data_IF_460583450632
#
_entry.id   IF_460583450632
#
_cell.length_a   1.000
_cell.length_b   1.000
_cell.length_c   1.000
_cell.angle_alpha   90.00
_cell.angle_beta   90.00
_cell.angle_gamma   90.00
#
_symmetry.space_group_name_H-M   'P 1'
#
loop_
_entity.id
_entity.type
_entity.pdbx_description
1 polymer ?
#
# COMPACT_ATOMS: atom_id res chain seq x y z
N UNK A 1 47.38 38.72 -16.98
CA UNK A 1 48.51 38.79 -16.57
C UNK A 1 48.70 39.36 -15.41
N UNK A 2 49.66 38.81 -14.85
CA UNK A 2 50.44 39.53 -13.57
C UNK A 2 51.63 38.44 -13.22
N UNK A 3 52.70 39.72 -13.14
CA UNK A 3 54.61 39.41 -13.44
C UNK A 3 54.00 39.21 -11.42
N UNK A 4 54.59 37.96 -10.82
CA UNK A 4 55.00 37.42 -9.28
C UNK A 4 56.41 37.19 -9.28
N UNK A 5 57.26 38.00 -10.35
CA UNK A 5 58.37 36.92 -9.41
C UNK A 5 58.82 38.02 -8.71
N UNK A 6 59.44 37.26 -7.46
CA UNK A 6 59.99 37.79 -6.19
C UNK A 6 58.95 37.99 -5.16
N UNK A 7 57.64 37.79 -5.27
CA UNK A 7 56.58 37.85 -4.52
C UNK A 7 56.71 36.39 -3.53
N UNK A 8 56.60 36.83 -2.12
CA UNK A 8 55.82 35.57 -1.52
C UNK A 8 54.89 34.83 -1.47
N UNK A 9 54.38 33.77 -1.27
CA UNK A 9 53.09 33.17 -1.42
C UNK A 9 52.07 33.77 -1.11
N UNK A 10 51.62 34.74 0.33
CA UNK A 10 50.77 35.30 0.77
C UNK A 10 50.87 36.76 -0.51
N UNK A 11 51.83 37.58 -0.84
CA UNK A 11 51.83 38.68 -1.41
C UNK A 11 51.04 38.64 -2.82
N UNK A 12 51.54 37.00 -2.99
CA UNK A 12 50.56 36.63 -4.76
C UNK A 12 49.06 36.54 -4.27
N UNK A 13 48.83 35.60 -3.10
CA UNK A 13 47.43 35.40 -2.77
C UNK A 13 46.26 36.91 -2.99
N UNK A 14 47.22 37.73 -1.90
CA UNK A 14 46.82 39.20 -2.04
C UNK A 14 46.70 39.75 -3.29
N UNK A 15 47.20 39.70 -4.25
CA UNK A 15 47.45 40.29 -5.70
C UNK A 15 46.46 39.42 -6.38
N UNK A 16 46.52 38.92 -6.34
CA UNK A 16 45.00 37.54 -6.90
C UNK A 16 43.73 38.14 -6.63
N UNK A 17 43.94 38.28 -4.97
CA UNK A 17 42.58 38.60 -4.45
C UNK A 17 41.90 39.83 -5.11
N UNK A 18 43.31 40.86 -5.15
CA UNK A 18 42.88 41.91 -5.63
C UNK A 18 42.39 42.25 -6.68
N UNK A 19 43.18 41.56 -7.85
CA UNK A 19 42.28 41.88 -9.38
C UNK A 19 41.60 40.51 -9.44
N UNK A 20 41.28 39.68 -8.54
CA UNK A 20 40.10 39.02 -8.92
C UNK A 20 38.73 39.79 -8.49
N UNK A 21 38.98 40.58 -7.17
CA UNK A 21 37.81 41.70 -7.15
C UNK A 21 37.27 42.73 -7.88
N UNK A 22 37.93 42.89 -8.84
CA UNK A 22 38.17 44.02 -10.03
C UNK A 22 37.97 43.25 -11.37
N UNK A 23 38.23 41.81 -11.56
CA UNK A 23 37.31 41.40 -12.93
C UNK A 23 35.95 41.17 -12.87
N UNK A 24 35.20 41.24 -14.12
CA UNK A 24 34.06 41.29 -14.29
C UNK A 24 33.73 40.58 -15.39
N UNK A 25 32.06 40.41 -15.58
CA UNK A 25 32.22 40.23 -17.33
C UNK A 25 31.36 41.48 -17.72
N UNK A 26 31.27 42.09 -18.92
CA UNK A 26 30.75 43.31 -19.41
C UNK A 26 29.51 42.73 -20.72
N UNK A 27 28.50 43.25 -20.25
CA UNK A 27 27.46 42.37 -21.29
C UNK A 27 27.14 43.31 -22.01
N UNK A 28 26.66 43.09 -23.22
CA UNK A 28 26.34 44.19 -24.53
C UNK A 28 25.57 43.66 -25.27
N UNK A 29 24.70 44.10 -26.15
CA UNK A 29 24.10 43.56 -27.31
C UNK A 29 22.23 44.28 -26.55
N UNK A 30 21.63 42.87 -26.38
CA UNK A 30 19.81 43.50 -26.40
C UNK A 30 19.46 43.59 -25.10
N UNK A 31 20.48 43.08 -24.38
CA UNK A 31 20.86 44.02 -22.90
C UNK A 31 22.40 44.19 -22.43
N UNK A 32 22.18 45.53 -21.72
CA UNK A 32 23.61 46.25 -21.28
C UNK A 32 23.82 46.31 -19.88
N UNK A 33 24.55 45.35 -19.07
CA UNK A 33 25.36 45.13 -17.51
C UNK A 33 26.31 44.71 -17.82
N UNK A 34 26.58 44.78 -16.46
CA UNK A 34 27.83 44.43 -15.50
C UNK A 34 27.88 43.22 -14.65
N UNK A 35 28.27 41.96 -14.77
CA UNK A 35 28.08 40.61 -14.02
C UNK A 35 29.45 40.55 -13.11
N UNK A 36 29.73 40.52 -12.16
CA UNK A 36 30.63 40.17 -10.84
C UNK A 36 30.88 38.53 -11.51
N UNK A 37 32.16 38.09 -11.46
CA UNK A 37 32.22 36.62 -11.77
C UNK A 37 31.62 35.62 -10.18
N UNK A 38 31.24 36.63 -9.66
CA UNK A 38 30.17 35.43 -8.28
C UNK A 38 28.65 35.23 -8.81
N UNK A 39 27.98 36.48 -9.34
CA UNK A 39 26.98 36.09 -10.39
C UNK A 39 26.51 35.11 -11.31
N UNK A 40 28.19 35.10 -11.77
CA UNK A 40 28.10 33.75 -13.23
C UNK A 40 28.48 32.36 -12.62
N UNK A 41 28.37 32.52 -11.19
CA UNK A 41 29.13 31.10 -10.43
C UNK A 41 30.35 30.81 -10.72
N UNK A 42 31.26 31.87 -10.99
CA UNK A 42 33.00 31.84 -11.18
C UNK A 42 33.27 31.57 -9.91
N UNK A 43 34.08 30.86 -9.04
CA UNK A 43 35.01 31.33 -8.18
C UNK A 43 36.57 31.33 -8.47
N UNK A 44 37.54 32.08 -7.96
CA UNK A 44 39.40 32.07 -8.12
C UNK A 44 39.34 31.85 -6.72
N UNK A 45 40.23 30.19 -6.75
CA UNK A 45 40.99 30.05 -5.60
C UNK A 45 43.05 30.49 -5.51
N UNK A 46 42.22 31.63 -4.68
CA UNK A 46 43.72 32.57 -4.75
C UNK A 46 44.78 31.23 -4.17
N UNK A 47 44.05 31.06 -3.20
CA UNK A 47 45.53 30.01 -2.21
C UNK A 47 45.95 29.06 -3.25
N UNK A 48 44.91 28.07 -3.77
CA UNK A 48 45.93 26.92 -5.18
C UNK A 48 46.31 27.54 -6.05
N UNK A 49 46.31 28.41 -6.47
CA UNK A 49 46.34 29.62 -7.26
C UNK A 49 48.13 29.55 -7.17
N UNK A 50 48.43 30.16 -6.16
CA UNK A 50 49.99 30.58 -5.47
C UNK A 50 50.31 29.69 -5.11
N UNK A 51 50.07 28.61 -4.76
CA UNK A 51 50.47 27.51 -4.22
C UNK A 51 50.96 26.63 -5.55
N UNK A 52 50.21 26.84 -6.84
CA UNK A 52 50.68 26.32 -8.25
C UNK A 52 51.66 27.17 -8.47
N UNK A 53 51.81 28.41 -8.64
CA UNK A 53 52.83 29.08 -8.63
C UNK A 53 54.04 29.11 -8.15
N UNK A 54 54.37 29.04 -6.76
CA UNK A 54 54.91 28.30 -5.72
C UNK A 54 56.14 27.27 -6.49
N UNK A 55 55.26 25.98 -6.69
CA UNK A 55 55.32 24.99 -6.83
C UNK A 55 56.37 25.20 -8.05
N UNK A 56 56.45 25.54 -9.07
CA UNK A 56 57.32 25.69 -10.22
C UNK A 56 58.66 26.29 -9.95
N UNK A 57 58.46 27.21 -8.95
CA UNK A 57 59.70 28.14 -8.53
C UNK A 57 60.42 27.46 -7.48
N UNK A 58 60.34 25.70 -7.36
CA UNK A 58 60.93 25.08 -6.20
C UNK A 58 61.98 24.39 -7.47
N UNK A 59 61.90 24.16 -8.93
CA UNK A 59 62.63 22.90 -8.81
C UNK A 59 63.82 23.79 -9.66
N UNK A 60 65.23 23.62 -10.21
CA UNK A 60 66.15 23.82 -10.56
C UNK A 60 65.83 24.21 -12.22
N UNK A 61 65.14 23.15 -12.58
CA UNK A 61 65.30 23.37 -14.33
C UNK A 61 64.02 23.79 -14.54
N UNK A 62 63.32 24.52 -13.75
CA UNK A 62 61.77 25.21 -13.94
C UNK A 62 62.67 26.84 -13.67
N UNK A 63 63.13 26.92 -13.11
CA UNK A 63 64.01 28.50 -12.79
C UNK A 63 64.62 28.82 -14.12
N UNK A 64 65.55 27.56 -14.42
CA UNK A 64 66.08 28.10 -15.72
C UNK A 64 65.17 28.49 -17.07
N UNK A 65 63.87 27.72 -17.24
CA UNK A 65 63.08 27.72 -18.36
C UNK A 65 62.03 28.74 -17.83
N UNK A 66 61.75 29.38 -16.94
CA UNK A 66 61.62 30.67 -16.25
C UNK A 66 61.93 31.78 -16.95
N UNK A 67 63.27 32.17 -16.90
CA UNK A 67 63.92 32.76 -17.29
C UNK A 67 64.37 32.70 -18.91
N UNK A 68 63.55 31.66 -19.90
CA UNK A 68 64.20 31.88 -21.10
C UNK A 68 62.68 32.03 -21.52
N UNK A 69 61.38 31.57 -21.11
CA UNK A 69 60.14 31.38 -21.62
C UNK A 69 59.11 32.11 -20.44
N UNK A 70 58.03 33.16 -20.98
CA UNK A 70 56.94 33.48 -19.66
C UNK A 70 56.30 32.43 -19.51
N UNK A 71 56.30 32.31 -18.23
CA UNK A 71 56.38 30.92 -17.65
C UNK A 71 54.84 30.99 -17.01
N UNK A 72 53.31 31.15 -17.74
CA UNK A 72 52.25 31.36 -16.99
C UNK A 72 51.76 30.56 -16.48
N UNK A 73 51.31 30.27 -15.46
CA UNK A 73 50.49 30.09 -14.80
C UNK A 73 48.87 30.06 -14.94
N UNK A 74 47.75 28.98 -14.86
CA UNK A 74 46.93 29.36 -15.07
C UNK A 74 46.18 29.31 -13.74
N UNK A 75 45.19 30.74 -13.34
CA UNK A 75 44.46 30.42 -12.54
C UNK A 75 43.45 29.13 -12.30
N UNK A 76 43.85 28.98 -10.77
CA UNK A 76 42.72 27.95 -10.61
C UNK A 76 41.38 28.31 -10.06
N UNK A 77 40.18 27.76 -10.68
CA UNK A 77 38.66 28.20 -10.66
C UNK A 77 37.59 27.12 -10.67
N UNK A 78 36.95 27.13 -9.94
CA UNK A 78 35.79 26.11 -9.73
C UNK A 78 34.48 27.11 -10.98
N UNK A 79 33.81 26.54 -10.70
CA UNK A 79 32.17 26.94 -11.64
C UNK A 79 31.16 26.30 -11.73
N UNK A 80 30.23 27.20 -10.80
CA UNK A 80 28.83 26.11 -11.06
C UNK A 80 28.13 26.96 -12.23
N UNK A 81 27.76 26.26 -13.19
CA UNK A 81 26.76 25.97 -14.06
C UNK A 81 25.25 26.91 -13.61
N UNK A 82 24.76 26.21 -12.68
CA UNK A 82 23.55 26.43 -12.23
C UNK A 82 23.22 27.93 -12.01
N UNK A 83 24.48 28.35 -11.49
CA UNK A 83 24.06 29.72 -11.01
C UNK A 83 24.34 30.92 -12.31
N UNK A 84 25.25 30.85 -13.53
CA UNK A 84 25.17 30.92 -14.43
C UNK A 84 23.98 30.66 -15.32
N UNK A 85 23.37 29.79 -15.27
CA UNK A 85 22.41 29.14 -16.05
C UNK A 85 20.99 30.48 -15.53
N UNK A 86 20.97 30.65 -14.05
CA UNK A 86 19.87 31.42 -13.20
C UNK A 86 20.56 33.12 -13.79
N UNK A 87 21.39 33.13 -14.11
CA UNK A 87 21.99 34.58 -14.07
C UNK A 87 21.27 35.08 -15.54
N UNK A 88 21.52 34.13 -16.55
CA UNK A 88 21.16 34.05 -17.85
C UNK A 88 19.88 34.28 -17.83
N UNK A 89 18.69 33.41 -17.54
CA UNK A 89 17.13 33.61 -17.41
C UNK A 89 17.12 35.18 -16.40
N UNK A 90 18.01 35.33 -16.14
CA UNK A 90 17.68 37.25 -15.04
C UNK A 90 17.97 38.14 -15.72
N UNK A 91 18.58 37.93 -17.33
CA UNK A 91 18.73 39.00 -18.06
C UNK A 91 17.47 38.91 -19.19
N UNK A 92 16.77 37.78 -19.01
CA UNK A 92 15.01 38.17 -19.84
C UNK A 92 14.46 38.81 -19.38
N UNK A 93 13.48 39.66 -19.91
CA UNK A 93 12.77 40.61 -19.77
C UNK A 93 11.53 40.07 -19.27
N UNK A 94 10.69 40.60 -17.97
CA UNK A 94 10.01 40.08 -17.12
C UNK A 94 8.39 40.10 -18.09
N UNK A 95 8.70 40.77 -19.44
CA UNK A 95 7.37 39.99 -20.27
C UNK A 95 7.43 39.34 -21.37
N UNK A 96 8.83 38.67 -21.33
CA UNK A 96 9.41 37.49 -22.42
C UNK A 96 8.91 36.59 -21.56
N UNK A 97 8.24 35.17 -21.92
CA UNK A 97 8.08 33.69 -21.40
C UNK A 97 9.77 32.87 -21.32
N UNK A 98 9.87 32.15 -20.68
CA UNK A 98 11.31 31.20 -20.09
C UNK A 98 10.47 29.76 -21.29
N UNK A 99 11.25 29.24 -21.69
CA UNK A 99 10.72 27.79 -22.60
C UNK A 99 10.68 27.24 -21.71
N UNK A 100 9.59 26.30 -21.41
CA UNK A 100 9.45 25.44 -20.68
C UNK A 100 8.84 24.10 -21.35
N UNK A 101 9.50 22.99 -20.61
CA UNK A 101 9.57 21.50 -21.08
C UNK A 101 8.26 20.80 -21.38
N UNK A 102 7.38 20.10 -22.08
CA UNK A 102 6.28 19.41 -21.95
C UNK A 102 6.54 18.10 -21.13
N UNK A 103 5.58 17.88 -20.29
CA UNK A 103 5.31 17.45 -18.90
C UNK A 103 4.42 16.58 -18.98
N UNK A 104 4.32 15.20 -18.45
CA UNK A 104 3.54 13.81 -18.07
C UNK A 104 2.84 14.40 -16.72
N UNK A 105 1.78 13.99 -16.98
CA UNK A 105 0.72 14.39 -15.31
C UNK A 105 -0.45 12.94 -15.96
N UNK A 106 -1.42 12.39 -14.70
CA UNK A 106 -2.25 11.80 -14.98
C UNK A 106 -3.35 12.42 -14.87
N UNK A 107 -4.34 12.19 -15.52
CA UNK A 107 -5.58 12.52 -16.09
C UNK A 107 -6.18 12.43 -14.23
N UNK A 108 -7.83 13.61 -14.58
CA UNK A 108 -8.42 13.92 -13.33
C UNK A 108 -8.77 12.53 -12.75
N UNK A 109 -9.21 11.71 -13.34
CA UNK A 109 -9.31 10.23 -13.16
C UNK A 109 -8.65 9.20 -12.75
N UNK A 110 -6.98 9.48 -12.58
CA UNK A 110 -6.27 8.67 -12.27
C UNK A 110 -5.93 7.79 -13.29
N UNK A 111 -6.29 8.04 -14.35
CA UNK A 111 -6.08 6.20 -14.91
C UNK A 111 -5.35 6.37 -16.64
N UNK A 112 -4.91 7.40 -16.78
CA UNK A 112 -4.72 7.83 -18.60
C UNK A 112 -3.18 8.95 -18.09
N UNK A 113 -2.11 8.62 -18.55
CA UNK A 113 -0.97 9.95 -18.73
C UNK A 113 -1.61 10.58 -19.77
N UNK A 114 -1.19 11.87 -19.52
CA UNK A 114 -1.49 13.09 -20.48
C UNK A 114 -0.33 13.88 -20.47
N UNK A 115 -0.16 14.61 -21.72
CA UNK A 115 0.95 15.44 -22.10
C UNK A 115 0.19 16.93 -21.67
N UNK A 116 0.97 18.01 -20.85
CA UNK A 116 0.50 18.98 -20.95
C UNK A 116 1.75 19.61 -21.76
N UNK A 117 1.48 20.39 -23.11
CA UNK A 117 2.24 20.76 -24.10
C UNK A 117 3.39 21.88 -23.32
N UNK A 118 4.71 21.62 -23.94
CA UNK A 118 5.81 22.90 -23.65
C UNK A 118 5.39 23.87 -24.25
N UNK A 119 6.63 24.95 -23.66
CA UNK A 119 6.26 26.03 -25.10
C UNK A 119 7.54 26.91 -25.28
N UNK A 120 7.92 27.60 -26.29
CA UNK A 120 9.06 28.01 -26.78
C UNK A 120 9.00 29.18 -25.74
N UNK A 121 10.33 30.11 -25.49
CA UNK A 121 10.32 30.82 -24.84
C UNK A 121 11.72 31.67 -25.18
N UNK A 122 11.82 33.33 -24.96
CA UNK A 122 13.20 33.78 -25.18
C UNK A 122 14.67 32.37 -23.94
N UNK A 123 15.75 32.83 -24.71
CA UNK A 123 17.03 32.17 -23.93
C UNK A 123 17.62 33.39 -24.08
N UNK A 124 18.68 33.09 -23.41
CA UNK A 124 20.10 34.08 -23.48
C UNK A 124 21.46 33.14 -23.71
N UNK A 125 21.77 33.31 -24.21
CA UNK A 125 23.33 32.03 -24.50
C UNK A 125 24.04 31.67 -22.73
N UNK A 126 24.02 31.25 -22.09
CA UNK A 126 24.84 30.63 -20.55
C UNK A 126 25.88 30.12 -21.17
N UNK A 127 26.44 29.70 -22.23
CA UNK A 127 27.54 29.32 -22.30
C UNK A 127 28.45 30.23 -23.25
N UNK A 128 28.12 31.16 -23.36
CA UNK A 128 28.64 32.41 -23.59
C UNK A 128 29.62 33.04 -22.99
N UNK A 129 28.26 33.48 -21.57
CA UNK A 129 28.46 33.61 -19.90
C UNK A 129 29.15 33.18 -19.50
N UNK A 130 29.70 31.92 -18.83
CA UNK A 130 30.27 31.18 -18.71
C UNK A 130 31.52 31.25 -19.40
N UNK A 131 31.87 31.07 -20.75
CA UNK A 131 33.21 31.28 -21.14
C UNK A 131 33.58 33.12 -20.82
N UNK A 132 33.15 33.88 -21.44
CA UNK A 132 33.78 34.98 -20.92
C UNK A 132 33.83 35.53 -19.31
N UNK A 133 32.97 34.51 -18.36
CA UNK A 133 33.73 34.40 -17.21
C UNK A 133 35.00 34.00 -16.41
N UNK A 134 35.35 32.57 -17.49
CA UNK A 134 36.55 31.76 -17.56
C UNK A 134 37.31 32.94 -17.64
N UNK A 135 37.04 33.78 -18.85
CA UNK A 135 37.84 34.34 -19.54
C UNK A 135 38.77 35.81 -18.61
N UNK A 136 37.43 36.13 -17.68
CA UNK A 136 38.00 37.36 -17.03
C UNK A 136 38.72 36.37 -15.83
N UNK A 137 38.46 35.16 -14.86
CA UNK A 137 38.35 34.46 -14.16
C UNK A 137 40.43 34.44 -14.10
N UNK A 138 40.62 33.70 -15.83
CA UNK A 138 41.95 33.06 -16.12
C UNK A 138 42.73 34.19 -16.34
N UNK A 139 42.27 35.57 -16.71
CA UNK A 139 43.18 37.02 -17.21
C UNK A 139 43.24 37.74 -15.87
N UNK A 140 42.51 37.84 -14.93
CA UNK A 140 42.63 38.08 -13.64
C UNK A 140 41.63 40.04 -14.04
N UNK A 141 40.79 40.36 -15.10
CA UNK A 141 40.47 41.56 -15.55
C UNK A 141 38.86 41.40 -16.09
N UNK A 142 38.58 42.28 -16.70
CA UNK A 142 37.34 42.41 -17.04
C UNK A 142 37.20 41.63 -18.73
N UNK A 143 36.24 41.03 -18.88
CA UNK A 143 35.89 40.20 -20.13
C UNK A 143 35.02 40.80 -20.76
N UNK A 144 34.52 41.05 -22.06
CA UNK A 144 33.49 41.44 -22.49
C UNK A 144 32.69 40.57 -23.39
N UNK A 145 31.30 40.55 -23.31
CA UNK A 145 30.56 39.64 -24.35
C UNK A 145 29.52 40.14 -24.83
N UNK A 146 28.50 39.56 -26.06
CA UNK A 146 27.31 40.13 -26.72
C UNK A 146 26.85 39.20 -26.34
N UNK A 147 25.34 39.72 -25.96
CA UNK A 147 24.46 38.64 -25.39
C UNK A 147 22.95 38.98 -26.70
N UNK A 148 22.50 38.07 -27.44
CA UNK A 148 21.15 38.29 -28.15
C UNK A 148 20.29 37.53 -27.31
N UNK A 149 18.84 37.70 -27.61
CA UNK A 149 17.83 36.79 -27.67
C UNK A 149 17.65 35.99 -28.34
N UNK A 150 17.23 35.20 -28.01
CA UNK A 150 17.13 33.69 -29.04
C UNK A 150 16.01 33.25 -28.53
N UNK A 151 15.11 32.83 -29.73
CA UNK A 151 13.85 32.07 -29.39
C UNK A 151 14.61 30.70 -29.17
N UNK A 152 14.29 30.26 -27.90
CA UNK A 152 14.58 28.74 -27.68
C UNK A 152 13.32 27.54 -27.08
N UNK A 153 13.46 26.54 -28.18
CA UNK A 153 12.78 25.05 -28.18
C UNK A 153 12.82 24.58 -26.60
N UNK A 154 11.69 24.23 -26.01
CA UNK A 154 11.88 23.42 -24.92
C UNK A 154 12.70 22.45 -25.30
N UNK A 155 13.28 21.59 -24.17
CA UNK A 155 14.76 20.84 -24.35
C UNK A 155 13.93 19.31 -24.23
N UNK A 156 12.33 19.10 -23.82
CA UNK A 156 11.82 18.10 -23.93
C UNK A 156 10.39 18.61 -24.53
N UNK A 157 10.89 17.88 -26.05
CA UNK A 157 9.74 18.19 -27.11
C UNK A 157 8.35 17.74 -26.51
N UNK A 158 7.29 17.84 -27.29
CA UNK A 158 5.38 17.25 -27.06
C UNK A 158 5.76 15.32 -27.49
N UNK A 159 6.48 15.93 -28.76
CA UNK A 159 6.35 14.59 -29.21
C UNK A 159 7.30 13.64 -28.54
N UNK A 160 7.93 14.23 -27.51
CA UNK A 160 9.08 13.05 -26.68
C UNK A 160 8.33 12.94 -25.69
N UNK A 161 7.50 13.69 -24.84
CA UNK A 161 6.90 13.29 -23.83
C UNK A 161 5.53 12.69 -23.94
N UNK A 162 5.00 12.84 -25.49
CA UNK A 162 3.94 11.96 -25.85
C UNK A 162 4.70 10.75 -26.26
N UNK A 163 5.14 10.29 -26.66
CA UNK A 163 5.99 9.25 -26.56
C UNK A 163 6.07 8.37 -25.19
N UNK A 164 6.18 9.03 -24.42
CA UNK A 164 6.72 8.40 -22.64
C UNK A 164 5.26 7.97 -22.82
N UNK A 165 4.40 9.38 -22.66
CA UNK A 165 2.43 9.00 -21.90
C UNK A 165 1.99 7.58 -22.83
N UNK A 166 2.77 7.57 -23.97
CA UNK A 166 1.85 6.46 -25.25
C UNK A 166 2.10 5.00 -24.30
N UNK A 167 3.47 4.88 -24.03
CA UNK A 167 4.02 3.94 -23.28
C UNK A 167 3.67 3.81 -21.87
N UNK A 168 3.69 4.68 -21.27
CA UNK A 168 3.43 4.23 -20.06
C UNK A 168 1.84 3.77 -19.64
N UNK A 169 1.00 4.42 -21.36
CA UNK A 169 -0.94 4.27 -21.11
C UNK A 169 -0.86 2.68 -21.56
N UNK A 170 -0.02 2.31 -22.50
CA UNK A 170 0.40 0.75 -23.32
C UNK A 170 0.25 -0.22 -21.95
N UNK A 171 1.38 0.35 -20.74
CA UNK A 171 1.53 -0.74 -19.59
C UNK A 171 0.05 -0.29 -18.84
N UNK A 172 -0.30 0.52 -18.84
CA UNK A 172 -2.02 0.68 -17.95
C UNK A 172 -3.08 -0.17 -18.44
N UNK A 173 -2.99 -0.27 -19.73
CA UNK A 173 -3.87 -1.17 -20.84
C UNK A 173 -3.46 -2.59 -20.36
N UNK A 174 -2.44 -3.21 -20.11
CA UNK A 174 -2.19 -4.47 -19.98
C UNK A 174 -2.96 -5.24 -18.89
N UNK A 175 -3.60 -6.29 -18.86
CA UNK A 175 -4.48 -7.10 -18.12
C UNK A 175 -3.25 -7.57 -17.27
N UNK A 176 -3.63 -7.35 -15.57
CA UNK A 176 -3.02 -8.18 -14.06
C UNK A 176 -4.12 -9.02 -13.61
N UNK A 177 -3.53 -10.26 -13.71
CA UNK A 177 -4.92 -11.00 -12.91
C UNK A 177 -3.88 -12.05 -12.14
N UNK A 178 -4.25 -12.15 -10.62
CA UNK A 178 -3.90 -13.40 -9.83
C UNK A 178 -5.15 -14.33 -9.63
N UNK A 179 -4.83 -15.50 -9.67
CA UNK A 179 -6.02 -16.92 -8.97
C UNK A 179 -5.36 -16.85 -8.10
N UNK A 180 -6.46 -16.29 -6.64
CA UNK A 180 -6.27 -17.18 -5.60
C UNK A 180 -6.69 -18.81 -5.14
N UNK A 181 -6.69 -19.18 -4.05
CA UNK A 181 -7.56 -20.32 -3.94
C UNK A 181 -9.22 -20.69 -4.29
N UNK A 182 -9.48 -21.54 -4.30
CA UNK A 182 -10.91 -21.61 -4.56
C UNK A 182 -11.38 -21.47 -6.04
N UNK A 183 -10.26 -20.77 -7.11
CA UNK A 183 -10.54 -19.97 -8.26
C UNK A 183 -11.24 -18.58 -8.22
N UNK A 184 -10.94 -17.88 -7.32
CA UNK A 184 -11.05 -16.58 -7.27
C UNK A 184 -10.09 -16.00 -7.81
N UNK A 185 -10.34 -14.70 -8.32
CA UNK A 185 -9.45 -14.25 -8.98
C UNK A 185 -9.54 -12.31 -8.89
N UNK A 186 -8.39 -12.29 -9.11
CA UNK A 186 -7.81 -10.62 -8.59
C UNK A 186 -7.62 -10.11 -9.71
N UNK A 187 -8.19 -9.04 -10.13
CA UNK A 187 -7.52 -8.35 -11.03
C UNK A 187 -7.24 -6.72 -10.57
N UNK A 188 -6.05 -6.06 -10.78
CA UNK A 188 -6.13 -4.95 -10.81
C UNK A 188 -6.54 -4.19 -12.03
N UNK A 189 -7.53 -2.86 -11.48
CA UNK A 189 -7.71 -1.94 -12.66
C UNK A 189 -6.75 -1.36 -12.91
N UNK A 190 -7.16 -0.04 -13.99
CA UNK A 190 -6.09 0.49 -14.52
C UNK A 190 -5.82 2.05 -13.87
N UNK A 191 -6.72 2.82 -12.67
CA UNK A 191 -6.38 3.34 -11.48
C UNK A 191 -5.28 2.62 -10.89
N UNK A 192 -5.36 1.49 -10.19
CA UNK A 192 -4.19 1.25 -9.89
C UNK A 192 -3.22 0.68 -10.45
N UNK A 193 -3.35 0.57 -11.75
CA UNK A 193 -2.01 0.14 -12.69
C UNK A 193 -1.27 1.37 -12.91
N UNK A 194 -2.48 2.64 -13.08
CA UNK A 194 -1.49 3.62 -13.55
C UNK A 194 -0.80 4.16 -12.18
N UNK A 195 -1.36 4.15 -11.18
CA UNK A 195 -0.72 4.35 -9.85
C UNK A 195 0.33 4.06 -9.85
N UNK A 196 0.82 2.82 -10.13
CA UNK A 196 2.25 1.80 -10.15
C UNK A 196 3.63 2.63 -10.85
N UNK A 197 2.91 3.19 -11.92
CA UNK A 197 3.91 3.46 -12.98
C UNK A 197 4.52 5.11 -12.33
N UNK A 198 5.84 5.22 -12.25
CA UNK A 198 6.35 6.50 -11.47
C UNK A 198 7.03 7.05 -13.29
N UNK A 199 6.54 8.29 -13.35
CA UNK A 199 7.61 8.87 -14.75
C UNK A 199 8.59 9.73 -13.80
N UNK A 200 9.00 9.99 -14.54
CA UNK A 200 10.89 10.75 -13.67
C UNK A 200 11.31 11.95 -14.68
N UNK A 201 10.76 13.14 -14.63
CA UNK A 201 11.24 14.25 -15.45
C UNK A 201 12.74 14.24 -15.54
N UNK A 202 13.18 15.02 -16.76
CA UNK A 202 14.58 15.31 -17.05
C UNK A 202 14.30 17.08 -17.59
N UNK A 203 15.55 17.59 -17.43
CA UNK A 203 15.45 19.00 -17.71
C UNK A 203 15.97 19.01 -19.15
N UNK A 204 16.60 17.75 -19.82
CA UNK A 204 17.15 17.80 -21.17
C UNK A 204 17.33 17.30 -22.06
N UNK A 205 16.31 15.45 -21.54
CA UNK A 205 16.08 14.67 -21.96
C UNK A 205 14.77 14.29 -21.96
N UNK A 206 13.69 13.23 -22.92
CA UNK A 206 13.10 13.01 -22.48
C UNK A 206 12.41 12.02 -20.92
N UNK A 207 11.19 12.46 -20.85
CA UNK A 207 11.36 11.69 -19.21
C UNK A 207 11.21 10.18 -19.36
N UNK A 208 11.55 9.41 -17.94
CA UNK A 208 11.75 7.96 -18.13
C UNK A 208 10.65 7.61 -17.16
N UNK A 209 9.95 6.51 -17.44
CA UNK A 209 9.10 5.52 -16.50
C UNK A 209 9.47 4.44 -16.45
N UNK A 210 9.28 3.83 -14.96
CA UNK A 210 9.10 2.87 -14.06
C UNK A 210 8.09 2.20 -13.68
N UNK A 211 8.41 0.67 -13.45
CA UNK A 211 7.07 -0.17 -12.60
C UNK A 211 7.63 0.09 -11.00
N UNK A 212 6.44 0.90 -10.07
CA UNK A 212 6.90 0.86 -8.82
C UNK A 212 7.08 -0.24 -8.23
N UNK A 213 7.76 -1.06 -7.80
CA UNK A 213 7.44 -2.23 -6.96
C UNK A 213 6.89 -2.10 -5.65
N UNK A 214 6.79 -1.90 -4.99
CA UNK A 214 6.32 -1.11 -4.34
C UNK A 214 5.01 -1.07 -3.34
N UNK A 215 4.58 -0.41 -4.51
CA UNK A 215 3.32 -0.25 -4.52
C UNK A 215 2.61 -1.58 -5.21
N UNK A 216 3.26 -2.15 -6.21
CA UNK A 216 2.63 -3.70 -6.80
C UNK A 216 2.73 -4.95 -5.42
N UNK A 217 3.85 -4.46 -4.60
CA UNK A 217 3.64 -5.55 -3.85
C UNK A 217 2.46 -5.17 -2.39
N UNK A 218 2.55 -4.01 -2.24
CA UNK A 218 1.40 -3.23 -1.12
C UNK A 218 -0.56 -3.91 -1.99
N UNK A 219 -0.37 -3.91 -3.38
CA UNK A 219 -1.44 -4.78 -3.87
C UNK A 219 -1.36 -6.12 -3.92
N UNK A 220 -0.38 -6.82 -4.17
CA UNK A 220 -0.32 -8.02 -3.62
C UNK A 220 -0.27 -8.72 -2.16
N UNK A 221 0.27 -8.15 -0.99
CA UNK A 221 -0.44 -8.07 0.25
C UNK A 221 -1.62 -7.49 0.11
N UNK A 222 -2.22 -6.97 -0.02
CA UNK A 222 -3.99 -6.97 0.44
C UNK A 222 -4.61 -8.15 -0.10
N UNK A 223 -4.36 -9.02 -1.22
CA UNK A 223 -5.27 -10.16 -1.98
C UNK A 223 -4.60 -11.62 -1.11
N UNK A 224 -3.40 -11.44 -0.44
CA UNK A 224 -2.70 -12.27 0.04
C UNK A 224 -3.21 -12.40 1.73
N UNK A 225 -3.86 -11.34 1.72
CA UNK A 225 -4.77 -10.87 3.51
C UNK A 225 -5.70 -11.73 3.49
N UNK A 226 -6.29 -11.64 2.07
CA UNK A 226 -7.85 -12.20 1.49
C UNK A 226 -7.62 -13.89 1.24
N UNK A 227 -6.32 -14.22 0.96
CA UNK A 227 -6.54 -15.67 0.30
C UNK A 227 -5.58 -16.46 1.58
N UNK A 228 -5.41 -15.93 2.81
CA UNK A 228 -4.98 -16.32 3.99
C UNK A 228 -6.05 -16.68 4.99
N UNK A 229 -5.43 -18.18 5.56
CA UNK A 229 -7.10 -18.18 6.51
C UNK A 229 -5.81 -18.58 8.00
N UNK A 230 -6.41 -18.57 8.93
CA UNK A 230 -6.04 -18.40 10.18
C UNK A 230 -6.53 -19.82 10.52
N UNK A 231 -5.95 -21.33 10.84
CA UNK A 231 -6.64 -22.12 11.41
C UNK A 231 -7.00 -22.19 12.57
N UNK A 232 -8.09 -23.25 13.12
CA UNK A 232 -9.10 -22.34 13.49
C UNK A 232 -9.35 -24.05 14.95
N UNK A 233 -8.41 -23.65 16.15
CA UNK A 233 -7.86 -24.34 16.76
C UNK A 233 -9.09 -25.64 17.62
N UNK A 234 -9.28 -26.62 17.17
CA UNK A 234 -10.18 -27.50 17.69
C UNK A 234 -10.48 -27.71 19.04
N UNK A 235 -11.60 -28.15 19.78
CA UNK A 235 -11.89 -28.49 21.14
C UNK A 235 -12.63 -29.67 21.45
N UNK A 236 -12.15 -30.37 22.20
CA UNK A 236 -12.52 -31.58 22.28
C UNK A 236 -12.50 -32.04 23.21
N UNK A 237 -13.97 -32.36 24.01
CA UNK A 237 -13.55 -32.85 25.47
C UNK A 237 -13.56 -34.39 25.59
N UNK A 238 -12.61 -34.59 26.93
CA UNK A 238 -11.80 -36.23 26.69
C UNK A 238 -12.88 -36.74 28.57
N UNK A 239 -12.88 -37.66 28.53
CA UNK A 239 -13.54 -38.30 29.80
C UNK A 239 -12.12 -38.44 30.63
N UNK A 240 -11.80 -39.23 32.06
CA UNK A 240 -11.09 -39.32 32.76
C UNK A 240 -10.39 -40.38 32.17
N UNK A 241 -10.39 -41.14 31.24
CA UNK A 241 -9.24 -41.95 30.41
C UNK A 241 -8.67 -41.17 29.15
N UNK A 242 -8.93 -39.72 29.48
CA UNK A 242 -8.71 -39.32 28.14
C UNK A 242 -8.79 -39.68 26.55
N UNK A 243 -10.40 -40.46 26.69
CA UNK A 243 -11.18 -40.36 25.42
C UNK A 243 -11.61 -39.38 24.87
N UNK A 244 -11.82 -39.21 23.71
CA UNK A 244 -13.19 -38.00 23.27
C UNK A 244 -14.28 -38.48 23.52
N UNK A 245 -15.25 -37.79 23.93
CA UNK A 245 -16.57 -37.71 24.35
C UNK A 245 -17.15 -36.67 23.73
N UNK A 246 -16.79 -35.94 23.33
CA UNK A 246 -17.53 -34.75 22.71
C UNK A 246 -16.49 -33.73 21.92
N UNK A 247 -16.57 -32.99 20.40
CA UNK A 247 -16.25 -31.89 20.16
C UNK A 247 -17.13 -30.66 20.31
N UNK A 248 -16.35 -30.11 21.10
CA UNK A 248 -17.75 -28.10 21.78
C UNK A 248 -16.75 -27.65 20.10
N UNK A 249 -15.42 -27.64 19.65
CA UNK A 249 -15.35 -26.57 18.71
C UNK A 249 -14.90 -27.43 17.40
N UNK A 250 -15.20 -27.43 16.24
CA UNK A 250 -14.36 -28.22 14.92
C UNK A 250 -13.20 -27.55 14.55
N UNK A 251 -11.94 -28.01 14.77
CA UNK A 251 -10.74 -27.82 14.14
C UNK A 251 -10.61 -27.69 12.47
N UNK A 252 -10.34 -26.13 12.10
CA UNK A 252 -10.73 -25.97 10.28
C UNK A 252 -8.80 -25.74 10.46
N UNK A 253 -8.50 -26.74 9.42
CA UNK A 253 -7.20 -25.95 8.83
C UNK A 253 -7.13 -24.71 8.27
N UNK A 254 -6.25 -24.06 8.18
CA UNK A 254 -5.71 -22.67 7.36
C UNK A 254 -5.22 -22.88 6.27
N UNK A 255 -4.86 -21.72 6.20
CA UNK A 255 -3.65 -21.44 4.67
C UNK A 255 -3.18 -20.54 4.63
N UNK A 256 -1.93 -20.44 3.50
CA UNK A 256 -0.70 -19.27 3.92
C UNK A 256 -0.11 -19.61 2.27
N UNK A 257 -0.28 -18.42 1.55
CA UNK A 257 0.25 -18.16 0.47
C UNK A 257 1.72 -18.09 0.51
N UNK A 258 2.52 -18.66 -0.22
CA UNK A 258 3.71 -18.62 0.04
C UNK A 258 4.56 -18.58 -1.11
N UNK A 259 4.10 -18.04 -2.62
CA UNK A 259 4.89 -17.05 -3.43
C UNK A 259 4.87 -15.71 -3.72
N UNK A 260 3.99 -14.76 -2.79
CA UNK A 260 3.83 -13.68 -2.83
C UNK A 260 4.42 -12.75 -3.59
N UNK A 261 5.98 -12.88 -3.30
CA UNK A 261 7.77 -11.86 -3.92
C UNK A 261 7.50 -12.60 -5.09
N UNK A 262 7.35 -14.11 -5.76
CA UNK A 262 7.12 -14.81 -6.94
C UNK A 262 6.15 -13.63 -7.90
N UNK A 263 4.96 -13.48 -7.30
CA UNK A 263 3.50 -12.89 -8.27
C UNK A 263 4.31 -11.10 -8.31
N UNK A 264 4.51 -10.54 -7.31
CA UNK A 264 5.27 -9.17 -7.03
C UNK A 264 6.06 -9.51 -8.28
N UNK A 265 7.31 -9.51 -8.37
CA UNK A 265 8.17 -9.96 -9.70
C UNK A 265 7.58 -9.85 -10.73
N UNK A 266 7.02 -10.86 -11.28
CA UNK A 266 6.39 -11.24 -12.55
C UNK A 266 5.46 -10.31 -12.44
N UNK A 267 4.67 -9.37 -12.12
CA UNK A 267 3.80 -8.35 -12.41
C UNK A 267 5.08 -7.01 -13.05
N UNK A 268 5.61 -6.79 -12.22
CA UNK A 268 6.78 -5.95 -12.16
C UNK A 268 7.62 -6.17 -13.63
N UNK A 269 7.64 -7.28 -14.00
CA UNK A 269 8.75 -7.73 -14.91
C UNK A 269 8.12 -7.84 -16.64
N UNK A 270 6.48 -8.60 -16.27
CA UNK A 270 5.53 -8.22 -17.24
C UNK A 270 4.91 -7.12 -18.06
N UNK A 271 5.06 -5.88 -16.58
CA UNK A 271 4.32 -4.44 -17.09
C UNK A 271 5.70 -4.01 -17.55
N UNK A 272 6.95 -3.70 -17.44
CA UNK A 272 8.21 -3.38 -17.29
C UNK A 272 7.89 -3.41 -19.25
N UNK A 273 8.26 -5.23 -19.56
CA UNK A 273 8.05 -5.50 -20.83
C UNK A 273 6.64 -5.01 -21.47
N UNK A 274 6.08 -4.47 -20.84
CA UNK A 274 4.25 -4.03 -22.08
C UNK A 274 3.66 -5.32 -21.77
N UNK A 275 3.44 -5.97 -21.22
CA UNK A 275 2.71 -7.44 -21.06
C UNK A 275 1.90 -7.55 -20.09
N UNK A 276 0.72 -8.28 -20.47
CA UNK A 276 -0.25 -8.82 -19.39
C UNK A 276 0.50 -9.73 -18.69
N UNK A 277 0.10 -9.60 -17.44
CA UNK A 277 0.51 -11.02 -16.55
C UNK A 277 -1.03 -11.54 -16.10
N UNK A 278 -0.52 -12.86 -16.02
CA UNK A 278 -1.54 -14.18 -15.81
C UNK A 278 -0.89 -14.77 -14.53
N UNK A 279 -0.82 -15.02 -13.25
CA UNK A 279 -0.18 -15.55 -12.38
C UNK A 279 -1.24 -16.40 -11.39
N UNK A 280 -0.57 -17.50 -10.61
CA UNK A 280 -2.03 -18.02 -9.36
C UNK A 280 -0.74 -17.61 -8.29
N UNK A 281 -1.57 -17.21 -6.66
CA UNK A 281 -1.11 -17.87 -5.56
C UNK A 281 -0.79 -19.38 -5.41
N UNK A 282 0.09 -19.58 -4.82
CA UNK A 282 0.71 -21.03 -4.48
C UNK A 282 0.27 -20.94 -2.20
N UNK A 283 -0.44 -22.18 -2.24
CA UNK A 283 -0.85 -22.17 -1.08
C UNK A 283 -0.15 -23.04 -0.14
N UNK A 284 0.35 -23.15 0.91
CA UNK A 284 0.61 -24.16 2.02
C UNK A 284 -0.72 -24.47 2.75
N UNK A 285 -1.18 -25.60 3.62
CA UNK A 285 -2.17 -25.83 4.43
C UNK A 285 -1.59 -25.22 5.82
N UNK A 286 -2.26 -24.94 7.02
CA UNK A 286 -1.86 -24.93 8.10
C UNK A 286 -2.99 -25.83 8.78
N UNK A 287 -2.07 -26.75 9.91
CA UNK A 287 -2.67 -27.78 10.00
C UNK A 287 -3.34 -26.99 11.79
N UNK A 288 -4.62 -27.26 11.71
CA UNK A 288 -5.23 -26.92 13.13
C UNK A 288 -4.65 -27.78 14.29
N UNK A 289 -4.43 -27.73 15.69
CA UNK A 289 -4.60 -28.04 16.36
C UNK A 289 -5.70 -28.45 17.13
N UNK A 290 -5.55 -28.74 18.52
CA UNK A 290 -6.28 -29.65 18.99
C UNK A 290 -6.29 -29.34 20.60
N UNK A 291 -6.80 -28.70 21.44
CA UNK A 291 -7.36 -28.14 22.51
C UNK A 291 -7.79 -29.73 23.33
N UNK A 292 -7.54 -30.72 24.43
CA UNK A 292 -8.10 -31.55 25.21
C UNK A 292 -8.74 -30.78 26.66
N UNK A 293 -10.24 -31.28 26.71
CA UNK A 293 -10.84 -30.40 27.90
C UNK A 293 -11.27 -31.55 28.66
N UNK A 294 -11.07 -31.43 30.11
CA UNK A 294 -11.97 -32.65 30.43
C UNK A 294 -12.90 -32.54 30.89
N UNK A 295 -14.33 -33.51 30.93
CA UNK A 295 -15.33 -33.15 31.36
C UNK A 295 -15.34 -32.52 32.39
N UNK A 296 -16.77 -32.14 33.25
CA UNK A 296 -16.97 -31.80 34.82
C UNK A 296 -17.29 -33.06 35.31
N UNK A 297 -16.98 -33.22 36.33
CA UNK A 297 -17.32 -33.88 37.26
C UNK A 297 -18.95 -33.69 37.59
N UNK A 298 -19.50 -34.89 37.06
CA UNK A 298 -21.14 -35.45 36.95
C UNK A 298 -21.79 -35.29 35.48
N UNK A 299 -21.32 -35.34 34.35
CA UNK A 299 -21.00 -35.10 33.34
C UNK A 299 -21.40 -36.50 32.24
N UNK A 300 -20.62 -37.26 33.23
CA UNK A 300 -20.25 -38.38 32.62
C UNK A 300 -21.65 -39.36 31.99
N UNK A 301 -22.55 -39.09 32.24
CA UNK A 301 -24.24 -39.87 31.95
C UNK A 301 -25.08 -38.42 31.31
N UNK A 302 -24.40 -37.12 31.13
CA UNK A 302 -25.25 -36.32 30.26
C UNK A 302 -25.19 -36.52 29.18
N UNK A 303 -26.85 -35.94 28.20
CA UNK A 303 -26.66 -36.43 26.50
C UNK A 303 -25.70 -35.64 26.22
N UNK A 304 -24.89 -34.64 26.49
CA UNK A 304 -23.73 -33.63 26.09
C UNK A 304 -22.90 -33.62 27.79
N UNK A 305 -21.79 -34.58 27.67
CA UNK A 305 -20.47 -34.55 28.36
C UNK A 305 -19.84 -32.87 27.77
N UNK A 306 -19.83 -32.24 28.89
CA UNK A 306 -19.70 -30.75 28.67
C UNK A 306 -18.44 -30.87 29.59
N UNK A 307 -17.27 -29.68 30.06
CA UNK A 307 -16.12 -29.30 30.33
C UNK A 307 -16.50 -28.77 31.29
N UNK A 308 -16.01 -28.17 32.88
CA UNK A 308 -16.11 -27.18 33.89
C UNK A 308 -16.67 -25.92 32.73
N UNK A 309 -17.56 -25.34 33.39
CA UNK A 309 -18.29 -24.09 32.71
C UNK A 309 -19.15 -23.80 31.67
N UNK A 310 -18.65 -24.86 30.79
CA UNK A 310 -19.21 -25.08 29.26
C UNK A 310 -20.74 -25.24 29.21
N UNK A 311 -21.43 -23.84 28.66
CA UNK A 311 -22.65 -23.63 28.61
C UNK A 311 -23.19 -24.59 26.88
N UNK A 312 -24.41 -25.26 27.50
CA UNK A 312 -25.02 -26.22 26.50
C UNK A 312 -26.31 -26.24 27.07
N UNK A 313 -27.13 -26.34 25.64
CA UNK A 313 -28.66 -26.85 26.26
C UNK A 313 -29.19 -28.09 25.94
N UNK A 314 -29.90 -28.75 26.68
CA UNK A 314 -30.60 -30.10 26.65
C UNK A 314 -31.81 -29.76 25.91
N UNK A 315 -32.25 -30.92 25.18
CA UNK A 315 -33.70 -30.67 24.97
C UNK A 315 -34.36 -32.28 24.50
N UNK A 316 -34.72 -32.59 25.94
CA UNK A 316 -35.24 -33.50 26.13
C UNK A 316 -36.89 -34.02 24.64
N UNK A 317 -37.05 -34.73 24.43
CA UNK A 317 -38.12 -35.01 23.00
C UNK A 317 -38.92 -35.37 23.93
N UNK A 318 -38.67 -36.71 24.66
CA UNK A 318 -39.48 -37.43 25.57
C UNK A 318 -39.96 -36.53 26.78
N UNK A 319 -39.45 -35.64 27.41
CA UNK A 319 -39.99 -35.36 28.47
C UNK A 319 -40.68 -33.89 27.73
N UNK A 320 -40.51 -33.24 26.73
CA UNK A 320 -40.70 -32.25 25.78
C UNK A 320 -40.47 -31.16 26.37
N UNK A 321 -39.10 -30.73 27.06
CA UNK A 321 -38.47 -29.62 27.94
C UNK A 321 -37.25 -29.44 27.55
N UNK A 322 -36.60 -28.14 27.74
CA UNK A 322 -35.40 -27.73 27.22
C UNK A 322 -34.77 -27.44 28.42
N UNK A 323 -33.68 -27.47 28.44
CA UNK A 323 -32.56 -27.29 30.34
C UNK A 323 -31.40 -26.57 29.84
N UNK A 324 -30.79 -25.51 30.62
CA UNK A 324 -29.96 -24.86 29.83
C UNK A 324 -28.46 -25.49 31.33
N UNK A 325 -27.30 -25.52 30.76
CA UNK A 325 -26.38 -26.41 31.77
C UNK A 325 -25.30 -25.27 31.62
N UNK A 326 -24.50 -25.16 32.64
CA UNK A 326 -22.94 -25.02 32.73
C UNK A 326 -22.17 -26.05 33.00
N UNK A 327 -21.38 -26.59 31.96
CA UNK A 327 -20.92 -28.06 32.80
C UNK A 327 -22.11 -29.24 32.98
N UNK A 328 -21.70 -29.29 33.82
CA UNK A 328 -22.68 -30.77 34.56
C UNK A 328 -24.14 -29.71 35.56
N UNK A 329 -24.01 -28.60 35.79
CA UNK A 329 -24.92 -28.16 36.25
C UNK A 329 -25.99 -27.64 35.97
N UNK A 330 -27.25 -27.71 36.07
CA UNK A 330 -28.32 -26.73 35.69
C UNK A 330 -28.06 -25.27 36.15
N UNK A 331 -28.22 -24.91 35.09
CA UNK A 331 -28.29 -23.27 35.62
C UNK A 331 -29.84 -22.61 34.99
N UNK A 332 -30.73 -23.20 34.42
CA UNK A 332 -32.08 -22.78 34.02
C UNK A 332 -32.79 -23.93 33.90
N UNK A 333 -33.90 -23.96 33.88
CA UNK A 333 -35.18 -25.26 33.86
C UNK A 333 -35.42 -26.23 34.53
N UNK A 334 -35.85 -27.65 34.44
CA UNK A 334 -36.40 -27.52 32.58
C UNK A 334 -38.02 -27.11 32.32
N UNK A 335 -37.56 -26.31 31.11
CA UNK A 335 -38.62 -25.73 30.79
C UNK A 335 -39.26 -26.11 29.65
N UNK A 336 -41.01 -26.83 30.43
CA UNK A 336 -41.90 -27.15 29.00
C UNK A 336 -42.07 -26.44 28.13
N UNK A 337 -42.27 -27.02 26.65
CA UNK A 337 -41.75 -26.75 25.45
C UNK A 337 -43.08 -27.45 24.73
N UNK A 338 -43.32 -26.97 22.94
CA UNK A 338 -43.72 -27.52 21.93
C UNK A 338 -42.95 -27.97 20.91
N UNK A 339 -42.80 -29.06 20.74
CA UNK A 339 -41.85 -29.54 19.81
C UNK A 339 -42.09 -29.42 18.39
N UNK A 340 -41.37 -30.34 17.48
CA UNK A 340 -41.98 -30.38 15.95
C UNK A 340 -43.60 -31.74 16.50
N UNK A 341 -44.32 -31.95 15.32
CA UNK A 341 -45.82 -32.45 15.36
C UNK A 341 -44.76 -33.85 14.53
N UNK A 342 -45.79 -35.05 14.92
CA UNK A 342 -44.98 -36.21 14.27
C UNK A 342 -44.79 -36.01 12.37
N UNK A 343 -45.61 -35.55 11.76
CA UNK A 343 -45.11 -34.74 10.19
C UNK A 343 -43.88 -34.30 10.42
N UNK A 344 -43.72 -33.24 10.99
CA UNK A 344 -42.51 -32.02 11.22
C UNK A 344 -41.73 -32.46 12.22
N UNK A 345 -41.21 -33.44 12.70
CA UNK A 345 -40.31 -33.51 13.88
C UNK A 345 -39.07 -32.96 14.04
N UNK A 346 -38.69 -32.61 15.26
CA UNK A 346 -37.53 -31.84 15.76
C UNK A 346 -36.34 -32.88 15.71
N UNK A 347 -35.15 -32.63 15.13
CA UNK A 347 -34.01 -33.14 14.72
C UNK A 347 -33.51 -33.42 16.00
N UNK A 348 -32.92 -34.70 15.82
CA UNK A 348 -32.04 -35.38 16.90
C UNK A 348 -30.42 -35.22 16.70
N UNK A 349 -29.64 -34.75 18.06
CA UNK A 349 -28.75 -34.75 17.48
C UNK A 349 -27.74 -34.08 18.41
N UNK A 350 -26.60 -33.46 18.03
CA UNK A 350 -25.48 -32.57 18.98
C UNK A 350 -25.07 -31.41 17.78
N UNK A 351 -25.65 -29.70 17.93
CA UNK A 351 -26.00 -28.80 16.65
C UNK A 351 -25.35 -27.49 17.54
N UNK A 352 -25.29 -26.93 17.30
CA UNK A 352 -24.70 -25.01 17.78
C UNK A 352 -25.50 -24.55 16.89
N UNK A 353 -25.61 -23.33 18.06
CA UNK A 353 -26.04 -22.06 17.86
C UNK A 353 -25.49 -21.02 16.65
N UNK A 354 -26.13 -21.03 15.56
CA UNK A 354 -25.15 -20.01 14.39
C UNK A 354 -25.78 -19.26 14.34
N UNK A 355 -26.66 -18.32 14.55
CA UNK A 355 -27.25 -17.19 14.48
C UNK A 355 -28.71 -16.84 15.52
N UNK A 356 -29.02 -16.09 15.93
CA UNK A 356 -29.98 -15.17 17.11
C UNK A 356 -30.51 -13.99 16.62
N UNK A 357 -31.87 -13.92 16.61
CA UNK A 357 -32.20 -12.59 15.84
C UNK A 357 -33.18 -12.36 17.26
N UNK A 358 -33.60 -11.16 17.81
CA UNK A 358 -34.34 -10.69 18.42
C UNK A 358 -35.94 -10.61 18.41
N UNK A 359 -36.56 -10.34 16.63
CA UNK A 359 -37.53 -10.74 16.01
C UNK A 359 -37.55 -10.93 14.81
N UNK A 360 -38.37 -12.02 14.30
CA UNK A 360 -38.28 -11.95 12.77
C UNK A 360 -39.61 -12.68 12.13
N UNK A 361 -39.81 -12.44 11.28
CA UNK A 361 -41.00 -13.23 10.81
C UNK A 361 -40.89 -14.70 10.39
N UNK A 362 -41.48 -15.90 10.33
CA UNK A 362 -40.95 -16.66 10.17
C UNK A 362 -41.55 -17.17 9.21
N UNK A 363 -41.47 -18.29 8.07
CA UNK A 363 -42.43 -18.51 7.44
C UNK A 363 -41.83 -19.87 6.42
N UNK A 364 -42.48 -20.72 5.99
CA UNK A 364 -42.62 -22.29 5.89
C UNK A 364 -43.68 -23.08 5.10
N UNK A 365 -43.46 -24.23 4.97
CA UNK A 365 -44.68 -25.22 4.46
C UNK A 365 -45.09 -26.07 5.09
N UNK A 366 -46.31 -26.14 5.87
CA UNK A 366 -47.03 -26.88 6.33
C UNK A 366 -46.93 -28.23 5.86
N UNK A 367 -47.80 -29.84 6.99
CA UNK A 367 -47.08 -30.79 6.04
C UNK A 367 -48.10 -30.93 4.96
N UNK A 368 -49.40 -30.45 4.82
CA UNK A 368 -49.93 -30.42 3.74
C UNK A 368 -49.97 -29.69 2.35
N UNK A 369 -49.25 -29.05 2.42
CA UNK A 369 -48.41 -28.25 1.12
C UNK A 369 -48.92 -26.68 1.29
N UNK A 370 -49.50 -26.47 1.92
CA UNK A 370 -49.55 -25.07 2.41
C UNK A 370 -48.62 -24.36 3.06
N UNK A 371 -48.65 -23.10 2.70
CA UNK A 371 -48.09 -22.15 3.61
C UNK A 371 -47.83 -21.76 5.11
N UNK A 372 -47.21 -21.34 5.69
CA UNK A 372 -47.63 -20.39 7.05
C UNK A 372 -46.56 -19.31 7.25
N UNK A 373 -47.10 -18.37 7.41
CA UNK A 373 -46.53 -17.41 8.34
C UNK A 373 -46.85 -16.64 9.53
N UNK A 374 -45.75 -16.67 10.35
CA UNK A 374 -45.80 -16.24 11.75
C UNK A 374 -45.01 -14.49 12.42
N UNK A 375 -45.75 -13.88 12.40
CA UNK A 375 -45.12 -12.54 12.02
C UNK A 375 -44.73 -12.28 13.80
N UNK A 376 -43.31 -11.28 13.76
CA UNK A 376 -42.77 -10.73 14.99
C UNK A 376 -42.91 -12.17 15.91
N UNK A 377 -42.04 -13.21 15.56
CA UNK A 377 -42.01 -14.34 16.53
C UNK A 377 -40.26 -13.70 17.39
N UNK A 378 -40.32 -14.03 18.84
CA UNK A 378 -39.44 -13.10 19.49
C UNK A 378 -38.11 -14.29 19.89
N UNK A 379 -36.92 -13.81 20.35
CA UNK A 379 -35.88 -14.60 20.69
C UNK A 379 -35.61 -15.82 20.27
N UNK A 380 -34.87 -15.78 19.16
CA UNK A 380 -34.94 -16.75 17.97
C UNK A 380 -33.42 -17.35 18.49
N UNK A 381 -33.05 -18.29 18.58
CA UNK A 381 -31.66 -19.00 18.48
C UNK A 381 -32.01 -20.10 17.61
N UNK A 382 -31.30 -19.53 16.41
CA UNK A 382 -31.48 -21.38 15.53
C UNK A 382 -29.79 -21.93 15.61
N UNK A 383 -29.99 -23.21 15.92
CA UNK A 383 -29.59 -24.65 16.09
C UNK A 383 -28.52 -25.15 14.76
N UNK A 384 -29.87 -25.58 13.81
CA UNK A 384 -30.07 -26.14 12.62
C UNK A 384 -30.73 -25.85 11.31
N UNK A 385 -30.16 -26.15 10.38
CA UNK A 385 -31.10 -25.62 9.10
C UNK A 385 -32.48 -24.20 9.20
N UNK A 386 -32.81 -24.03 10.18
CA UNK A 386 -33.88 -23.66 10.62
C UNK A 386 -34.86 -23.88 11.50
N UNK A 387 -34.29 -24.91 12.30
CA UNK A 387 -34.80 -25.12 13.74
C UNK A 387 -33.86 -24.70 14.89
N UNK A 388 -35.09 -23.89 15.92
CA UNK A 388 -34.75 -22.94 16.58
C UNK A 388 -35.62 -23.34 17.94
N UNK A 389 -34.96 -22.26 19.06
CA UNK A 389 -35.69 -22.30 20.41
C UNK A 389 -36.03 -20.78 20.30
N UNK A 390 -37.57 -20.62 20.35
CA UNK A 390 -38.07 -19.26 20.31
C UNK A 390 -39.56 -19.07 20.72
N UNK A 391 -39.65 -17.50 21.52
CA UNK A 391 -40.75 -17.34 22.13
C UNK A 391 -41.91 -18.05 21.49
N UNK A 392 -42.90 -18.49 21.96
CA UNK A 392 -44.64 -18.81 20.95
C UNK A 392 -45.66 -18.01 21.77
N UNK A 393 -45.83 -16.33 21.49
CA UNK A 393 -46.76 -15.52 21.95
C UNK A 393 -48.19 -15.99 21.50
N UNK A 394 -48.68 -16.78 20.83
CA UNK A 394 -49.43 -17.79 20.11
C UNK A 394 -50.07 -18.75 21.16
N UNK A 395 -49.82 -19.05 22.44
CA UNK A 395 -49.37 -20.73 22.83
C UNK A 395 -49.67 -19.99 24.31
N UNK A 396 -50.44 -20.55 25.31
CA UNK A 396 -50.46 -20.30 26.49
C UNK A 396 -50.50 -21.99 27.49
N UNK A 397 -49.93 -22.76 26.56
CA UNK A 397 -49.45 -24.11 27.23
C UNK A 397 -48.64 -24.55 26.38
N UNK A 398 -47.45 -25.55 26.77
CA UNK A 398 -46.77 -26.52 26.73
C UNK A 398 -46.41 -28.12 26.87
N UNK A 399 -45.56 -28.76 26.68
CA UNK A 399 -45.23 -29.99 26.90
C UNK A 399 -45.90 -30.94 26.04
N UNK A 400 -46.29 -30.23 24.96
CA UNK A 400 -46.69 -31.56 24.07
C UNK A 400 -45.64 -31.23 22.26
N UNK A 401 -46.31 -31.96 21.52
CA UNK A 401 -46.00 -31.79 19.72
C UNK A 401 -46.65 -31.49 18.66
N UNK A 402 -46.32 -30.29 18.31
CA UNK A 402 -47.23 -29.69 17.35
C UNK A 402 -46.75 -28.15 16.49
N UNK A 403 -45.02 -28.60 16.44
CA UNK A 403 -44.78 -27.79 15.79
C UNK A 403 -44.31 -27.54 14.91
N UNK A 404 -43.58 -27.07 13.87
CA UNK A 404 -43.25 -27.63 12.81
C UNK A 404 -41.42 -27.85 12.56
N UNK A 405 -41.25 -28.57 13.83
CA UNK A 405 -39.89 -28.93 14.34
C UNK A 405 -39.26 -27.49 15.61
N UNK A 406 -39.16 -26.46 15.21
CA UNK A 406 -38.96 -25.55 16.17
C UNK A 406 -39.35 -25.94 17.42
N UNK A 407 -38.46 -25.75 18.32
CA UNK A 407 -38.92 -25.22 19.90
C UNK A 407 -39.68 -23.96 20.22
N UNK A 408 -41.12 -23.96 20.95
CA UNK A 408 -41.87 -23.20 20.80
C UNK A 408 -41.58 -23.18 22.49
N UNK A 409 -41.46 -22.16 22.55
CA UNK A 409 -41.26 -21.56 24.29
C UNK A 409 -42.19 -20.69 24.98
N UNK A 410 -42.07 -20.58 26.43
CA UNK A 410 -42.86 -19.74 26.89
C UNK A 410 -41.54 -18.14 26.50
N UNK A 411 -42.97 -16.81 26.36
CA UNK A 411 -41.78 -15.65 25.60
C UNK A 411 -40.36 -15.49 26.67
N UNK A 412 -40.69 -15.25 27.69
CA UNK A 412 -40.04 -15.07 29.19
C UNK A 412 -38.72 -16.19 29.18
N UNK A 413 -39.17 -17.14 28.69
CA UNK A 413 -37.80 -18.36 28.99
C UNK A 413 -37.04 -18.07 27.60
N UNK A 414 -38.03 -18.18 26.50
CA UNK A 414 -37.08 -17.92 25.30
C UNK A 414 -35.90 -16.53 25.57
N UNK A 415 -36.43 -15.34 25.89
CA UNK A 415 -35.95 -14.71 26.11
C UNK A 415 -34.36 -14.67 26.86
N UNK A 416 -34.68 -15.33 28.00
CA UNK A 416 -33.55 -16.01 29.03
C UNK A 416 -32.71 -16.59 28.44
N UNK A 417 -32.80 -17.38 27.32
CA UNK A 417 -32.35 -18.38 26.47
C UNK A 417 -31.45 -17.65 25.71
N UNK A 418 -31.85 -16.84 24.74
CA UNK A 418 -31.61 -15.63 24.30
C UNK A 418 -30.23 -14.82 24.51
N UNK A 419 -30.63 -14.56 25.71
CA UNK A 419 -29.85 -13.41 26.68
C UNK A 419 -28.30 -14.05 26.89
N UNK A 420 -28.84 -15.26 27.50
CA UNK A 420 -27.56 -16.58 28.47
C UNK A 420 -26.82 -17.56 27.54
N UNK A 421 -27.29 -17.81 26.20
CA UNK A 421 -26.96 -18.74 25.09
C UNK A 421 -26.02 -17.50 24.43
N UNK A 422 -24.76 -17.83 23.11
CA UNK A 422 -23.86 -17.31 22.46
C UNK A 422 -24.23 -17.94 21.04
N UNK A 423 -23.40 -17.32 20.27
CA UNK A 423 -23.13 -18.27 18.98
C UNK A 423 -21.90 -19.17 19.39
N UNK A 424 -22.13 -20.53 18.71
CA UNK A 424 -21.49 -21.20 19.11
C UNK A 424 -21.72 -22.16 20.70
N UNK A 425 -22.81 -22.16 21.15
CA UNK A 425 -23.42 -22.61 22.47
C UNK A 425 -24.18 -23.97 21.84
N UNK A 426 -23.24 -25.11 22.32
CA UNK A 426 -24.13 -26.84 22.23
C UNK A 426 -25.52 -26.84 22.24
N UNK A 427 -26.38 -27.68 21.55
CA UNK A 427 -27.65 -27.73 21.60
C UNK A 427 -27.31 -28.92 21.35
N UNK A 428 -28.17 -30.08 22.21
CA UNK A 428 -27.88 -31.71 22.44
C UNK A 428 -29.34 -32.07 22.39
N UNK A 429 -30.26 -32.82 21.34
CA UNK A 429 -31.65 -33.10 21.51
C UNK A 429 -31.42 -34.27 21.18
N UNK A 430 -32.71 -34.96 22.06
CA UNK A 430 -32.44 -36.39 22.21
C UNK A 430 -34.22 -37.04 22.60
N UNK A 431 -34.39 -38.10 23.10
CA UNK A 431 -35.77 -39.32 23.41
C UNK A 431 -35.47 -39.30 24.47
#
# INVERSE_FOLDING_TARGET
>A
GMDVAGMSRDDIVDAIKNKAGNASVNISGDVTTTATLADLGTTIDAEATADTVMARGESVPDRFTALLSDGQVTVVTTTDDSVTTAYAESLIPADQAVARNASITLDDENTTFVVSPGSEGTSVDSDALKNAAATAATSLSSADVSVTYETKAPAVSDADAQTVADKANGWVTQDVTVTGADDESYTADNATKASWITVTASESAAPTISVNSSKVSEWVDAQVEDVNEEPVTGKRNVDSQGKEVAISVDAVDGREVTNADTVDEGIVDALSGGKSYSGSFETKELKATWEERKIAAGAENLPYQATDGEKWIDINLSSKTVTAYEGATVVHGPVSVVDGAAATPTVTGTYRIYQQNETQTMRGENADGSNYETENVPWISYFYQGYALHGAYWRSSFGYSDSHGCLNMPVDEAHWIYNWAEKGTTVTSHF
#
